data_IF_437108394345
#
_entry.id   IF_437108394345
#
_cell.length_a   1.000
_cell.length_b   1.000
_cell.length_c   1.000
_cell.angle_alpha   90.00
_cell.angle_beta   90.00
_cell.angle_gamma   90.00
#
_symmetry.space_group_name_H-M   'P 1'
#
loop_
_entity.id
_entity.type
_entity.pdbx_description
1 polymer ?
#
# COMPACT_ATOMS: atom_id res chain seq x y z
N UNK A 1 -0.46 29.64 -27.21
CA UNK A 1 0.27 29.16 -26.25
C UNK A 1 -0.90 28.30 -25.40
N UNK A 2 -0.36 26.96 -25.40
CA UNK A 2 -1.14 25.76 -24.42
C UNK A 2 -0.85 26.33 -23.22
N UNK A 3 -1.99 26.60 -22.33
CA UNK A 3 -2.16 26.01 -21.06
C UNK A 3 -2.46 24.63 -20.32
N UNK A 4 -0.67 24.62 -19.86
CA UNK A 4 -0.53 23.35 -19.46
C UNK A 4 -1.41 22.96 -18.23
N UNK A 5 -2.22 21.56 -18.07
CA UNK A 5 -2.72 21.16 -16.78
C UNK A 5 -1.86 20.99 -15.58
N UNK A 6 -3.02 21.02 -14.78
CA UNK A 6 -1.56 20.77 -13.33
C UNK A 6 -1.68 19.51 -13.12
N UNK A 7 -0.39 18.63 -12.72
CA UNK A 7 0.25 17.95 -12.19
C UNK A 7 -1.03 16.95 -11.44
N UNK A 8 -0.58 15.78 -11.32
CA UNK A 8 -2.38 14.90 -11.04
C UNK A 8 -1.07 14.04 -10.16
N UNK A 9 -1.35 13.63 -8.76
CA UNK A 9 -1.05 12.75 -8.01
C UNK A 9 -2.16 11.71 -7.83
N UNK A 10 -1.17 10.62 -7.01
CA UNK A 10 -2.59 9.18 -6.84
C UNK A 10 -2.74 9.70 -5.00
N UNK A 11 -4.16 10.28 -5.35
CA UNK A 11 -5.12 10.64 -3.69
C UNK A 11 -5.08 9.37 -2.85
N UNK A 12 -6.08 8.28 -3.84
CA UNK A 12 -6.39 6.94 -2.57
C UNK A 12 -5.93 5.90 -3.59
N UNK A 13 -6.03 4.84 -3.12
CA UNK A 13 -5.52 3.69 -3.39
C UNK A 13 -7.17 2.51 -2.52
N UNK A 14 -7.87 1.91 -3.03
CA UNK A 14 -9.13 1.49 -2.37
C UNK A 14 -9.14 0.12 -2.09
N UNK A 15 -9.03 -0.50 -0.80
CA UNK A 15 -9.29 -2.32 -1.06
C UNK A 15 -10.37 -2.36 -0.13
N UNK A 16 -11.23 -3.27 -0.74
CA UNK A 16 -12.18 -4.46 0.33
C UNK A 16 -11.05 -5.07 1.25
N UNK A 17 -11.56 -4.89 2.70
CA UNK A 17 -11.12 -5.67 3.98
C UNK A 17 -12.35 -6.82 3.94
N UNK A 18 -12.03 -7.72 4.74
CA UNK A 18 -13.14 -8.18 5.34
C UNK A 18 -13.88 -8.39 6.60
N UNK A 19 -12.15 -7.66 7.60
CA UNK A 19 -12.11 -6.78 9.25
C UNK A 19 -11.66 -5.94 8.82
N UNK A 20 -11.96 -4.79 9.05
CA UNK A 20 -11.34 -3.67 9.22
C UNK A 20 -10.04 -3.51 10.08
N UNK A 21 -10.63 -3.72 11.60
CA UNK A 21 -9.30 -3.60 12.99
C UNK A 21 -8.39 -5.00 11.98
N UNK A 22 -8.57 -5.60 12.01
CA UNK A 22 -7.28 -6.82 11.33
C UNK A 22 -6.33 -6.13 10.87
N UNK A 23 -7.12 -5.54 9.19
CA UNK A 23 -6.40 -4.78 8.54
C UNK A 23 -5.92 -3.52 8.84
N UNK A 24 -6.55 -2.72 9.48
CA UNK A 24 -5.63 -1.25 10.29
C UNK A 24 -4.58 -1.65 10.92
N UNK A 25 -4.77 -2.75 11.90
CA UNK A 25 -3.14 -3.10 12.54
C UNK A 25 -2.13 -3.76 11.54
N UNK A 26 -2.45 -4.25 11.04
CA UNK A 26 -1.51 -4.86 9.88
C UNK A 26 -0.59 -3.83 9.07
N UNK A 27 -1.45 -2.76 9.01
CA UNK A 27 -1.04 -1.74 8.18
C UNK A 27 -0.48 -0.40 8.84
N UNK A 28 -0.91 -0.37 10.30
CA UNK A 28 -0.02 0.14 11.26
C UNK A 28 1.02 -0.17 11.41
N UNK A 29 1.15 -1.36 11.65
CA UNK A 29 2.31 -2.13 12.26
C UNK A 29 3.67 -2.34 11.49
N UNK A 30 3.10 -2.35 9.95
CA UNK A 30 3.95 -2.03 8.63
C UNK A 30 5.23 -0.69 8.78
N UNK A 31 4.34 0.19 9.58
CA UNK A 31 5.42 1.43 10.40
C UNK A 31 4.15 2.70 9.62
N UNK A 32 3.28 2.05 8.92
CA UNK A 32 2.70 3.63 7.92
C UNK A 32 1.32 4.28 9.22
N UNK A 33 0.98 5.11 9.10
CA UNK A 33 0.85 6.68 9.50
C UNK A 33 -0.96 5.87 9.72
N UNK A 34 -1.57 5.42 10.87
CA UNK A 34 -2.90 5.90 11.11
C UNK A 34 -3.70 6.87 10.89
N UNK A 35 -4.32 7.31 10.30
CA UNK A 35 -5.04 8.56 10.06
C UNK A 35 -6.84 8.99 10.69
N UNK A 36 -7.37 7.86 10.64
CA UNK A 36 -8.73 7.80 11.02
C UNK A 36 -9.35 6.46 10.45
N UNK A 37 -10.65 5.96 11.33
CA UNK A 37 -11.07 4.86 11.01
C UNK A 37 -12.67 5.26 11.31
N UNK A 38 -13.61 5.26 10.80
CA UNK A 38 -14.96 4.89 10.72
C UNK A 38 -15.75 3.52 10.78
N UNK A 39 -17.20 3.39 10.83
CA UNK A 39 -17.85 2.25 11.00
C UNK A 39 -17.47 1.39 9.87
N UNK A 40 -17.39 1.56 8.74
CA UNK A 40 -16.94 1.14 7.38
C UNK A 40 -15.95 1.01 6.75
N UNK A 41 -15.01 2.36 7.05
CA UNK A 41 -14.10 2.73 6.22
C UNK A 41 -12.77 2.98 7.60
N UNK A 42 -11.49 2.42 7.80
CA UNK A 42 -10.40 3.15 7.43
C UNK A 42 -9.08 3.60 6.98
N UNK A 43 -8.58 5.09 7.20
CA UNK A 43 -7.74 5.38 6.39
C UNK A 43 -6.29 5.63 7.13
N UNK A 44 -5.49 4.80 6.09
CA UNK A 44 -3.94 4.60 6.25
C UNK A 44 -3.31 5.73 5.36
N UNK A 45 -2.15 6.67 6.31
CA UNK A 45 -1.81 7.36 5.27
C UNK A 45 -0.60 7.17 4.83
N UNK A 46 -0.21 7.14 3.87
CA UNK A 46 1.30 6.91 3.17
C UNK A 46 2.10 8.49 3.29
N UNK A 47 3.44 8.24 3.28
CA UNK A 47 4.74 9.20 2.80
C UNK A 47 4.06 9.90 1.39
N UNK A 48 3.82 11.40 1.68
CA UNK A 48 3.49 12.08 0.42
C UNK A 48 2.41 12.59 0.16
N UNK A 49 1.16 12.16 1.42
CA UNK A 49 -0.39 12.49 1.54
C UNK A 49 -1.33 11.65 0.82
N UNK A 50 -0.64 10.40 -0.04
CA UNK A 50 -1.07 9.50 -0.37
C UNK A 50 -2.24 8.45 0.94
N UNK A 51 -3.94 8.07 0.05
CA UNK A 51 -4.21 7.96 1.47
C UNK A 51 -4.37 6.02 0.99
N UNK A 52 -4.68 4.96 1.72
CA UNK A 52 -4.82 3.87 1.64
C UNK A 52 -6.11 3.94 2.44
N UNK A 53 -7.22 3.57 1.61
CA UNK A 53 -8.58 3.31 1.87
C UNK A 53 -8.80 1.64 1.91
N UNK A 54 -9.19 1.56 3.46
CA UNK A 54 -9.75 0.20 3.77
C UNK A 54 -11.29 0.03 4.03
N UNK A 55 -11.97 -0.47 3.00
CA UNK A 55 -13.52 -0.18 3.36
C UNK A 55 -14.23 -1.56 3.05
N UNK A 56 -14.73 -2.03 4.33
CA UNK A 56 -15.58 -3.79 4.35
C UNK A 56 -16.02 -3.84 3.25
N UNK A 57 -15.94 -5.38 3.39
CA UNK A 57 -16.68 -5.57 2.15
C UNK A 57 -18.01 -5.63 1.87
N UNK A 58 -18.49 -5.84 3.10
CA UNK A 58 -19.81 -5.72 2.94
C UNK A 58 -21.01 -4.29 3.16
N UNK A 59 -19.89 -3.68 2.92
CA UNK A 59 -20.32 -1.88 3.52
C UNK A 59 -20.95 -0.92 2.38
N UNK A 60 -21.95 -0.57 1.86
CA UNK A 60 -22.27 0.05 0.83
C UNK A 60 -21.69 0.98 0.31
N UNK A 61 -20.98 1.83 0.89
CA UNK A 61 -19.60 3.01 1.23
C UNK A 61 -18.58 2.06 0.28
N UNK A 62 -18.67 0.57 0.37
CA UNK A 62 -17.38 0.30 -0.47
C UNK A 62 -18.36 0.30 -1.84
N UNK A 63 -19.22 -0.14 -1.99
CA UNK A 63 -19.93 0.12 -3.26
C UNK A 63 -19.62 1.30 -3.86
N UNK A 64 -20.10 2.40 -3.36
CA UNK A 64 -19.91 3.74 -3.74
C UNK A 64 -18.41 4.14 -4.29
N UNK A 65 -17.42 3.64 -3.56
CA UNK A 65 -15.97 4.29 -3.78
C UNK A 65 -15.59 3.55 -4.86
N UNK A 66 -16.11 2.46 -5.38
CA UNK A 66 -15.70 1.57 -6.47
C UNK A 66 -16.85 1.46 -7.65
N UNK A 67 -17.67 2.31 -7.79
CA UNK A 67 -18.65 2.73 -8.46
C UNK A 67 -18.14 3.06 -9.85
N UNK A 68 -17.47 3.95 -10.01
CA UNK A 68 -16.02 4.62 -11.36
C UNK A 68 -15.80 3.09 -12.29
N UNK A 69 -15.57 1.60 -11.55
CA UNK A 69 -15.34 0.74 -12.28
C UNK A 69 -16.10 0.00 -13.51
N UNK A 70 -14.98 -0.05 -14.93
CA UNK A 70 -16.19 -0.60 -16.01
C UNK A 70 -16.30 -2.25 -15.62
N UNK A 71 -17.78 -2.19 -16.04
CA UNK A 71 -17.82 -3.90 -15.63
C UNK A 71 -18.25 -4.34 -14.54
N UNK A 72 -18.68 -5.57 -14.59
CA UNK A 72 -19.11 -5.85 -12.86
C UNK A 72 -17.37 -6.46 -12.40
N UNK A 73 -17.81 -6.10 -10.54
CA UNK A 73 -16.60 -6.35 -10.19
C UNK A 73 -16.78 -7.63 -9.31
N UNK A 74 -16.15 -8.33 -9.14
CA UNK A 74 -16.29 -9.74 -7.95
C UNK A 74 -16.46 -9.08 -6.82
N UNK A 75 -17.03 -9.72 -5.83
CA UNK A 75 -17.34 -9.21 -4.56
C UNK A 75 -15.96 -9.21 -3.34
N UNK A 76 -15.06 -9.60 -4.04
CA UNK A 76 -13.58 -9.58 -3.02
C UNK A 76 -12.44 -10.66 -4.49
N UNK A 77 -11.82 -9.01 -4.94
CA UNK A 77 -10.71 -9.72 -5.85
C UNK A 77 -9.71 -9.23 -4.41
N UNK A 78 -8.20 -10.20 -4.40
CA UNK A 78 -7.28 -9.47 -4.12
C UNK A 78 -6.43 -8.53 -5.17
N UNK A 79 -5.64 -7.91 -4.33
CA UNK A 79 -5.40 -6.26 -4.96
C UNK A 79 -3.78 -6.86 -4.80
N UNK A 80 -3.11 -5.74 -4.97
CA UNK A 80 -1.45 -6.07 -4.90
C UNK A 80 -1.20 -4.06 -4.67
N UNK A 81 -0.01 -3.65 -4.09
CA UNK A 81 0.20 -2.32 -3.79
C UNK A 81 1.65 -3.10 -3.81
N UNK A 82 2.45 -1.70 -4.22
CA UNK A 82 3.87 -1.56 -4.30
C UNK A 82 3.85 -0.11 -3.34
N UNK A 83 4.28 -0.51 -2.28
CA UNK A 83 5.28 0.89 -1.53
C UNK A 83 6.98 0.98 -1.39
N UNK A 84 6.59 2.04 -1.33
CA UNK A 84 8.67 2.46 -1.67
C UNK A 84 9.04 2.42 -0.39
N UNK A 85 9.93 2.40 0.30
CA UNK A 85 10.36 2.57 1.62
C UNK A 85 11.44 3.63 1.49
N UNK A 86 11.82 4.62 2.78
CA UNK A 86 12.51 5.93 2.47
C UNK A 86 14.09 5.43 2.30
N UNK A 87 14.74 4.49 2.38
CA UNK A 87 15.14 4.40 1.53
C UNK A 87 15.72 3.29 0.24
N UNK A 88 16.81 3.75 -0.46
CA UNK A 88 17.79 3.74 -1.57
C UNK A 88 18.66 2.10 -1.60
N UNK A 89 19.12 2.12 -0.60
CA UNK A 89 19.67 1.12 -0.42
C UNK A 89 19.28 -0.35 -0.36
N UNK A 90 20.37 -1.80 -0.95
CA UNK A 90 19.47 -2.88 -0.75
C UNK A 90 19.56 -3.24 1.12
N UNK A 91 20.61 -2.41 1.88
CA UNK A 91 20.90 -2.13 3.13
C UNK A 91 19.93 -2.03 4.20
N UNK A 92 19.42 -0.77 3.39
CA UNK A 92 18.34 -0.40 4.21
C UNK A 92 17.03 -1.12 3.72
N UNK A 93 16.84 -2.01 2.82
CA UNK A 93 15.29 -2.85 2.89
C UNK A 93 15.60 -4.02 3.40
N UNK A 94 17.11 -4.48 3.82
CA UNK A 94 17.41 -6.21 4.34
C UNK A 94 16.87 -5.28 6.04
N UNK A 95 17.23 -4.28 6.41
CA UNK A 95 17.06 -3.39 7.85
C UNK A 95 15.53 -3.36 8.21
N UNK A 96 14.94 -3.05 7.20
CA UNK A 96 13.15 -2.69 6.99
C UNK A 96 12.71 -3.87 7.32
N UNK A 97 13.14 -4.87 6.10
CA UNK A 97 12.54 -6.45 6.53
C UNK A 97 13.04 -6.94 7.89
N UNK A 98 13.80 -7.36 7.95
CA UNK A 98 14.44 -7.84 9.81
C UNK A 98 13.08 -7.26 10.60
N UNK A 99 13.31 -5.83 10.58
CA UNK A 99 12.22 -5.21 11.93
C UNK A 99 11.26 -5.57 11.26
N UNK A 100 10.26 -6.05 10.18
CA UNK A 100 8.87 -6.48 10.20
C UNK A 100 8.84 -7.65 10.90
N UNK A 101 10.19 -8.65 10.56
CA UNK A 101 10.40 -9.84 11.25
C UNK A 101 9.90 -10.01 13.12
N UNK A 102 11.05 -8.84 13.17
CA UNK A 102 11.13 -9.01 14.54
C UNK A 102 9.17 -8.40 15.49
N UNK A 103 8.89 -7.87 14.29
CA UNK A 103 7.14 -7.52 14.90
C UNK A 103 6.38 -8.69 14.61
N UNK A 104 6.70 -9.43 13.98
CA UNK A 104 5.94 -11.11 13.69
C UNK A 104 5.15 -11.07 12.25
N UNK A 105 5.64 -10.41 11.47
CA UNK A 105 5.29 -10.80 10.44
C UNK A 105 5.95 -11.36 9.35
N UNK A 106 5.72 -12.19 8.33
CA UNK A 106 6.59 -13.15 7.86
C UNK A 106 6.50 -13.01 6.15
N UNK A 107 7.61 -11.82 5.65
CA UNK A 107 7.85 -11.27 4.51
C UNK A 107 8.71 -12.61 3.73
N UNK A 108 8.56 -12.64 2.64
CA UNK A 108 9.23 -13.38 1.49
C UNK A 108 10.59 -12.62 1.78
N UNK A 109 11.38 -13.51 0.80
CA UNK A 109 12.80 -13.28 0.87
C UNK A 109 12.94 -12.11 -0.33
N UNK A 110 14.13 -11.45 0.17
CA UNK A 110 14.45 -10.33 -1.31
C UNK A 110 14.54 -10.62 -2.49
N UNK A 111 14.18 -10.22 -3.09
CA UNK A 111 14.49 -10.75 -4.61
C UNK A 111 15.40 -10.55 -5.45
N UNK A 112 16.12 -11.84 -6.16
CA UNK A 112 17.63 -11.81 -6.76
C UNK A 112 17.69 -10.60 -7.72
N UNK A 113 18.20 -9.97 -7.56
CA UNK A 113 18.56 -9.36 -8.77
C UNK A 113 17.83 -7.26 -8.29
N UNK A 114 17.46 -6.67 -9.47
CA UNK A 114 16.91 -5.38 -9.17
C UNK A 114 15.94 -5.14 -10.47
N UNK A 115 15.40 -5.38 -10.20
CA UNK A 115 13.91 -4.75 -10.73
C UNK A 115 13.58 -3.17 -11.07
N UNK A 116 14.41 -2.97 -12.12
CA UNK A 116 14.17 -1.11 -12.87
C UNK A 116 15.08 -0.45 -11.68
N UNK A 117 16.58 -0.63 -11.14
CA UNK A 117 17.35 -0.13 -10.31
C UNK A 117 16.20 -0.52 -8.82
N UNK A 118 15.46 -1.22 -8.40
CA UNK A 118 14.91 -1.41 -7.13
C UNK A 118 15.02 -2.94 -7.06
N UNK A 119 15.20 -2.99 -5.21
CA UNK A 119 15.65 -4.37 -4.67
C UNK A 119 13.46 -3.97 -4.02
N UNK A 120 13.38 -5.56 -3.54
CA UNK A 120 12.16 -5.24 -3.51
C UNK A 120 12.12 -6.65 -2.23
N UNK A 121 10.95 -6.92 -1.32
CA UNK A 121 10.28 -8.09 -1.53
C UNK A 121 8.49 -7.82 -1.25
N UNK A 122 8.18 -9.12 -0.81
CA UNK A 122 6.66 -9.30 -0.74
C UNK A 122 6.14 -10.28 0.18
N UNK A 123 5.09 -9.63 1.29
CA UNK A 123 4.34 -10.49 1.67
C UNK A 123 2.52 -10.37 1.41
N UNK A 124 2.05 -10.95 2.55
CA UNK A 124 0.50 -10.72 1.93
C UNK A 124 -0.10 -10.01 3.24
N UNK A 125 -1.31 -9.45 3.52
CA UNK A 125 -1.81 -8.75 4.54
C UNK A 125 -3.19 -10.07 4.94
N UNK A 126 -4.07 -9.59 5.76
CA UNK A 126 -5.10 -10.72 6.27
C UNK A 126 -5.71 -11.08 5.35
N UNK A 127 -6.00 -9.98 4.00
CA UNK A 127 -6.93 -10.58 3.14
C UNK A 127 -6.03 -11.64 2.09
N UNK A 128 -5.38 -11.31 2.32
CA UNK A 128 -4.13 -11.98 1.11
C UNK A 128 -4.07 -11.25 -0.29
N UNK A 129 -4.54 -9.58 0.06
CA UNK A 129 -3.67 -8.88 -0.87
C UNK A 129 -2.37 -8.84 -0.96
N UNK A 130 -1.14 -8.80 -1.92
CA UNK A 130 0.21 -8.66 -2.08
C UNK A 130 0.52 -7.27 -1.36
N UNK A 131 1.46 -7.37 -0.59
CA UNK A 131 2.03 -5.79 -0.20
C UNK A 131 3.59 -6.17 -0.77
N UNK A 132 4.16 -5.11 -1.58
CA UNK A 132 5.42 -5.13 -1.84
C UNK A 132 5.71 -3.67 -1.39
N UNK A 133 7.20 -4.09 -1.27
CA UNK A 133 8.47 -3.33 -0.55
C UNK A 133 9.55 -2.93 -1.50
N UNK A 134 9.76 -1.61 -2.28
CA UNK A 134 10.22 -1.50 -2.98
C UNK A 134 11.81 -0.36 -2.44
N UNK A 135 12.82 -0.31 -2.59
CA UNK A 135 13.65 0.36 -2.58
C UNK A 135 13.49 2.04 -3.58
N UNK A 136 13.73 2.87 -2.91
CA UNK A 136 13.27 4.45 -3.64
C UNK A 136 14.09 4.37 -4.89
N UNK A 137 13.78 5.23 -5.78
CA UNK A 137 14.87 5.71 -6.80
C UNK A 137 16.24 6.32 -6.01
N UNK A 138 17.20 5.49 -7.10
CA UNK A 138 18.56 6.52 -6.45
C UNK A 138 19.00 7.39 -7.49
N UNK A 139 18.60 8.65 -7.10
CA UNK A 139 18.26 9.98 -8.22
C UNK A 139 18.13 10.85 -7.09
N UNK A 140 19.36 11.73 -7.27
CA UNK A 140 19.44 12.93 -6.95
C UNK A 140 18.47 14.54 -7.18
N UNK A 141 17.27 13.97 -8.14
CA UNK A 141 16.19 14.84 -8.21
C UNK A 141 15.44 14.74 -7.54
N UNK A 142 15.14 16.20 -6.18
CA UNK A 142 13.43 15.90 -5.72
C UNK A 142 12.24 14.99 -6.75
N UNK A 143 11.25 14.84 -6.19
CA UNK A 143 10.52 14.38 -6.74
C UNK A 143 9.12 14.93 -6.87
#
# INVERSE_FOLDING_TARGET
MEESLPSAALAHFVMKVKDIESSYDFYRGLGLRGFDKFPGMAIIELRGGTHLLLTAKDDPLTDTLHTSRVGQRPDFISEKIDLMIAGHSKSDLENFRTGLIEKGYSPLAIAEGSLYGHHYFSMQDPDGNGVSFYTSHCSDKPV
#
